data_IF_972136073505
#
_entry.id   IF_972136073505
#
_cell.length_a   1.000
_cell.length_b   1.000
_cell.length_c   1.000
_cell.angle_alpha   90.00
_cell.angle_beta   90.00
_cell.angle_gamma   90.00
#
_symmetry.space_group_name_H-M   'P 1'
#
loop_
_entity.id
_entity.type
_entity.pdbx_description
1 polymer ?
#
# COMPACT_ATOMS: atom_id res chain seq x y z
N UNK A 1 32.48 -24.32 33.85
CA UNK A 1 32.55 -23.16 35.56
C UNK A 1 31.64 -21.96 35.31
N UNK A 2 31.56 -21.10 33.98
CA UNK A 2 31.00 -20.60 33.67
C UNK A 2 29.50 -20.09 34.24
N UNK A 3 28.78 -21.40 33.94
CA UNK A 3 27.03 -21.40 33.98
C UNK A 3 27.02 -21.96 35.60
N UNK A 4 28.04 -22.23 36.07
CA UNK A 4 27.89 -22.08 37.77
C UNK A 4 28.30 -21.11 38.44
N UNK A 5 28.60 -19.57 37.44
CA UNK A 5 29.31 -18.96 38.37
C UNK A 5 27.72 -17.53 38.19
N UNK A 6 26.77 -18.11 36.82
CA UNK A 6 25.46 -17.69 36.82
C UNK A 6 24.43 -18.47 37.65
N UNK A 7 24.73 -18.76 38.44
CA UNK A 7 23.73 -19.98 39.08
C UNK A 7 22.81 -20.74 38.10
N UNK A 8 23.32 -21.23 36.78
CA UNK A 8 22.53 -22.22 36.16
C UNK A 8 22.96 -23.20 36.19
N UNK A 9 22.27 -24.69 36.65
CA UNK A 9 22.48 -25.35 37.01
C UNK A 9 22.69 -26.67 35.79
N UNK A 10 23.79 -27.20 35.71
CA UNK A 10 24.02 -28.12 34.44
C UNK A 10 23.80 -29.51 34.88
N UNK A 11 23.07 -30.45 34.05
CA UNK A 11 22.87 -32.09 34.27
C UNK A 11 23.09 -32.53 33.08
N UNK A 12 23.93 -33.35 32.65
CA UNK A 12 24.36 -33.83 31.44
C UNK A 12 24.68 -32.62 30.45
N UNK A 13 23.48 -32.60 29.90
CA UNK A 13 23.39 -31.90 28.44
C UNK A 13 22.47 -30.92 28.56
N UNK A 14 21.89 -30.76 29.80
CA UNK A 14 20.60 -30.00 30.16
C UNK A 14 20.70 -28.82 30.82
N UNK A 15 20.96 -27.98 30.71
CA UNK A 15 20.82 -26.46 31.32
C UNK A 15 19.85 -26.07 32.24
N UNK A 16 19.24 -25.95 33.83
CA UNK A 16 18.24 -25.98 34.25
C UNK A 16 18.46 -24.09 34.36
N UNK A 17 17.65 -23.22 33.43
CA UNK A 17 17.95 -21.69 34.35
C UNK A 17 17.31 -21.14 35.59
N UNK A 18 17.64 -20.31 36.70
CA UNK A 18 17.02 -20.29 38.14
C UNK A 18 16.30 -19.20 37.42
N UNK A 19 14.61 -19.36 38.16
CA UNK A 19 13.41 -18.41 37.97
C UNK A 19 13.60 -17.17 37.81
N UNK A 20 14.67 -16.43 37.80
CA UNK A 20 14.87 -15.12 38.38
C UNK A 20 15.12 -14.94 36.38
N UNK A 21 15.94 -15.83 35.70
CA UNK A 21 16.50 -16.05 34.27
C UNK A 21 15.63 -15.96 33.52
N UNK A 22 14.52 -15.38 33.16
CA UNK A 22 13.33 -15.78 32.24
C UNK A 22 13.66 -15.43 30.67
N UNK A 23 14.91 -14.65 30.30
CA UNK A 23 15.24 -14.72 29.25
C UNK A 23 15.91 -15.55 28.80
N UNK A 24 16.45 -16.90 29.30
CA UNK A 24 16.85 -18.14 28.96
C UNK A 24 16.52 -19.09 28.89
N UNK A 25 15.91 -19.18 27.47
CA UNK A 25 15.20 -19.58 26.67
C UNK A 25 15.91 -20.78 25.76
N UNK A 26 16.58 -20.15 24.93
CA UNK A 26 17.66 -21.10 23.52
C UNK A 26 18.83 -21.57 24.05
N UNK A 27 19.43 -22.14 23.21
CA UNK A 27 20.68 -22.55 23.51
C UNK A 27 21.71 -21.13 23.21
N UNK A 28 21.36 -20.19 22.50
CA UNK A 28 22.03 -19.01 22.46
C UNK A 28 22.02 -18.19 22.84
N UNK A 29 21.12 -18.41 24.07
CA UNK A 29 21.03 -17.46 25.28
C UNK A 29 21.92 -17.74 26.13
N UNK A 30 22.04 -19.14 26.28
CA UNK A 30 23.53 -19.76 26.96
C UNK A 30 24.65 -19.86 26.37
N UNK A 31 24.71 -19.57 25.11
CA UNK A 31 26.09 -19.33 24.66
C UNK A 31 26.31 -17.38 24.69
N UNK A 32 25.24 -16.68 24.43
CA UNK A 32 25.83 -15.37 25.20
C UNK A 32 26.39 -15.36 26.23
N UNK A 33 25.75 -15.95 27.24
CA UNK A 33 26.38 -15.77 28.93
C UNK A 33 27.83 -16.22 28.45
N UNK A 34 27.66 -17.11 28.18
CA UNK A 34 29.58 -18.28 27.83
C UNK A 34 30.29 -16.63 27.36
N UNK A 35 29.61 -15.97 26.15
CA UNK A 35 30.54 -14.96 25.55
C UNK A 35 30.83 -14.00 26.04
N UNK A 36 29.69 -13.86 27.05
CA UNK A 36 29.64 -12.59 28.13
C UNK A 36 30.89 -12.45 28.87
N UNK A 37 31.00 -13.92 29.65
CA UNK A 37 32.23 -14.14 30.62
C UNK A 37 33.34 -14.14 30.26
N UNK A 38 33.21 -14.68 29.08
CA UNK A 38 34.58 -15.10 28.73
C UNK A 38 35.08 -13.15 27.85
N UNK A 39 34.22 -12.53 27.21
CA UNK A 39 34.58 -11.01 27.15
C UNK A 39 34.82 -10.64 25.64
N UNK A 40 33.85 -10.51 25.16
CA UNK A 40 33.47 -10.28 24.04
C UNK A 40 34.48 -10.10 23.00
N UNK A 41 35.63 -9.12 23.25
CA UNK A 41 36.83 -8.66 22.65
C UNK A 41 37.64 -9.75 22.07
N UNK A 42 37.64 -11.00 23.09
CA UNK A 42 38.44 -12.06 22.94
C UNK A 42 38.13 -13.20 21.86
N UNK A 43 36.71 -12.26 21.00
CA UNK A 43 36.13 -13.80 20.30
C UNK A 43 36.72 -12.46 18.97
N UNK A 44 37.41 -13.58 17.90
CA UNK A 44 37.72 -12.78 16.59
C UNK A 44 36.59 -12.24 15.97
N UNK A 45 36.62 -10.79 15.66
CA UNK A 45 35.69 -10.62 14.13
C UNK A 45 36.46 -11.36 12.83
N UNK A 46 35.04 -12.01 12.23
CA UNK A 46 35.13 -12.41 11.42
C UNK A 46 34.62 -11.75 10.54
N UNK A 47 34.84 -11.38 8.74
CA UNK A 47 34.20 -11.07 7.79
C UNK A 47 33.60 -12.12 7.08
N UNK A 48 32.23 -11.18 7.00
CA UNK A 48 30.98 -12.35 5.85
C UNK A 48 32.13 -12.66 4.43
N UNK A 49 32.09 -14.18 3.72
CA UNK A 49 33.19 -14.00 2.94
C UNK A 49 31.89 -14.99 1.68
N UNK A 50 31.37 -13.74 0.99
CA UNK A 50 30.61 -14.65 -0.24
C UNK A 50 30.17 -13.33 -1.44
N UNK A 51 29.42 -13.67 -2.44
CA UNK A 51 29.23 -12.62 -3.54
C UNK A 51 27.34 -12.21 -2.93
N UNK A 52 27.45 -11.10 -2.39
CA UNK A 52 26.66 -10.26 -2.51
C UNK A 52 25.88 -9.75 -3.90
N UNK A 53 24.95 -10.40 -4.01
CA UNK A 53 24.27 -9.96 -5.45
C UNK A 53 22.72 -9.07 -4.28
N UNK A 54 23.14 -7.77 -4.60
CA UNK A 54 22.31 -6.66 -4.08
C UNK A 54 21.70 -6.44 -5.92
N UNK A 55 20.25 -6.72 -5.35
CA UNK A 55 19.38 -6.79 -6.63
C UNK A 55 17.91 -6.54 -6.00
N UNK A 56 16.93 -6.14 -6.87
CA UNK A 56 15.66 -5.52 -6.68
C UNK A 56 15.02 -6.84 -7.13
N UNK A 57 13.78 -7.27 -6.42
CA UNK A 57 13.00 -8.31 -7.38
C UNK A 57 11.87 -7.77 -8.03
N UNK A 58 11.64 -8.37 -8.74
CA UNK A 58 10.99 -7.79 -9.55
C UNK A 58 10.00 -6.70 -9.52
N UNK A 59 8.67 -7.66 -8.52
CA UNK A 59 8.20 -6.96 -8.22
C UNK A 59 8.77 -5.50 -7.33
N UNK A 60 9.47 -5.38 -6.72
CA UNK A 60 10.25 -4.22 -6.31
C UNK A 60 10.72 -3.07 -7.87
N UNK A 61 11.22 -3.86 -8.69
CA UNK A 61 11.69 -3.05 -9.86
C UNK A 61 10.29 -2.72 -10.51
N UNK A 62 9.52 -3.37 -10.49
CA UNK A 62 7.62 -3.06 -11.33
C UNK A 62 7.50 -1.90 -10.16
N UNK A 63 7.37 -1.66 -9.08
CA UNK A 63 6.80 -0.86 -8.56
C UNK A 63 7.84 0.88 -8.26
N UNK A 64 9.27 0.57 -8.62
CA UNK A 64 9.94 1.76 -8.88
C UNK A 64 9.36 2.25 -10.33
N UNK A 65 9.60 1.42 -11.35
CA UNK A 65 9.25 1.82 -12.64
C UNK A 65 7.99 2.98 -12.53
N UNK A 66 6.50 2.31 -11.72
CA UNK A 66 5.77 3.11 -11.43
C UNK A 66 5.15 4.31 -11.08
N UNK A 67 6.78 4.26 -9.53
CA UNK A 67 6.87 5.37 -8.82
C UNK A 67 7.45 6.55 -9.68
N UNK A 68 8.79 6.30 -10.32
CA UNK A 68 9.03 7.21 -11.11
C UNK A 68 8.62 7.59 -12.47
N UNK A 69 7.41 6.83 -13.23
CA UNK A 69 6.41 7.17 -14.07
C UNK A 69 5.67 8.18 -13.37
N UNK A 70 5.38 8.03 -12.34
CA UNK A 70 4.25 8.91 -11.51
C UNK A 70 4.78 10.11 -11.09
N UNK A 71 6.19 9.96 -10.67
CA UNK A 71 6.66 11.13 -10.38
C UNK A 71 7.04 12.47 -11.67
N UNK A 72 7.57 11.37 -12.64
CA UNK A 72 7.62 11.96 -14.10
C UNK A 72 6.79 12.76 -14.28
N UNK A 73 5.12 12.51 -14.33
CA UNK A 73 4.40 13.71 -15.01
C UNK A 73 3.52 14.43 -14.17
N UNK A 74 4.27 14.37 -13.12
CA UNK A 74 4.26 15.73 -12.31
C UNK A 74 3.17 15.85 -10.80
N UNK A 75 3.26 14.40 -10.36
CA UNK A 75 2.62 13.79 -9.30
C UNK A 75 3.57 14.00 -7.61
N UNK A 76 3.20 14.21 -6.82
CA UNK A 76 4.29 14.07 -5.65
C UNK A 76 3.47 13.40 -5.26
N UNK A 77 4.32 12.62 -4.26
CA UNK A 77 4.31 11.01 -3.15
C UNK A 77 3.41 11.83 -1.68
N UNK A 78 2.52 10.97 -1.62
CA UNK A 78 2.02 10.98 -0.22
C UNK A 78 2.23 9.92 0.47
N UNK A 79 1.94 9.76 2.32
CA UNK A 79 1.80 8.76 2.51
C UNK A 79 0.94 8.69 3.79
N UNK A 80 -0.34 8.02 3.80
CA UNK A 80 -1.38 8.11 4.26
C UNK A 80 -1.39 6.82 5.22
N UNK A 81 -2.34 6.81 6.58
CA UNK A 81 -2.26 5.69 7.68
C UNK A 81 -3.45 4.67 6.84
N UNK A 82 -2.98 3.53 7.33
CA UNK A 82 -3.83 2.38 7.00
C UNK A 82 -4.94 1.67 7.33
N UNK A 83 -5.00 3.23 8.64
CA UNK A 83 -6.04 2.91 10.02
C UNK A 83 -6.79 3.92 9.45
N UNK A 84 -8.19 3.25 9.18
CA UNK A 84 -9.15 4.18 9.13
C UNK A 84 -10.56 4.05 9.90
N UNK A 85 -11.51 5.70 9.68
CA UNK A 85 -12.72 4.97 9.87
C UNK A 85 -13.59 4.35 9.45
N UNK A 86 -14.01 3.62 9.83
CA UNK A 86 -15.57 2.84 8.95
C UNK A 86 -16.47 4.11 8.22
N UNK A 87 -16.91 5.27 9.05
CA UNK A 87 -17.91 6.48 8.33
C UNK A 87 -17.09 6.68 7.00
N UNK A 88 -15.85 6.41 6.57
CA UNK A 88 -15.26 6.87 5.41
C UNK A 88 -15.78 6.14 4.02
N UNK A 89 -16.21 5.01 4.33
CA UNK A 89 -17.47 4.31 3.32
C UNK A 89 -18.37 4.88 2.73
N UNK A 90 -19.11 5.46 4.17
CA UNK A 90 -20.40 6.02 3.87
C UNK A 90 -19.83 7.70 3.35
N UNK A 91 -18.73 8.59 3.25
CA UNK A 91 -18.38 9.39 2.74
C UNK A 91 -17.92 9.26 1.41
N UNK A 92 -17.45 8.09 0.93
CA UNK A 92 -17.28 7.95 -0.81
C UNK A 92 -18.64 7.34 -1.43
N UNK A 93 -19.48 7.34 -0.67
CA UNK A 93 -21.17 6.92 -0.99
C UNK A 93 -21.04 5.14 -1.35
N UNK A 94 -19.83 4.19 -0.70
CA UNK A 94 -20.20 3.24 -1.17
C UNK A 94 -21.63 2.13 -0.39
N UNK A 95 -21.42 1.34 -1.11
CA UNK A 95 -22.53 0.75 -1.34
C UNK A 95 -22.64 0.08 0.00
N UNK A 96 -24.32 -0.06 0.50
CA UNK A 96 -24.15 -0.75 2.16
C UNK A 96 -23.89 -2.17 1.80
N UNK A 97 -23.73 -3.09 1.36
CA UNK A 97 -23.58 -4.34 0.44
C UNK A 97 -22.26 -4.81 -0.11
N UNK A 98 -21.65 -3.90 -0.04
CA UNK A 98 -20.14 -3.71 -0.78
C UNK A 98 -19.60 -4.40 0.00
N UNK A 99 -18.52 -5.72 -0.55
CA UNK A 99 -17.59 -6.02 0.11
C UNK A 99 -16.02 -5.84 0.80
N UNK A 100 -15.92 -4.29 0.65
CA UNK A 100 -14.86 -3.39 1.04
C UNK A 100 -15.29 -3.11 2.19
N UNK A 101 -16.76 -2.99 2.77
CA UNK A 101 -17.08 -2.72 3.84
C UNK A 101 -16.67 -3.98 4.96
N UNK A 102 -16.65 -5.09 4.71
CA UNK A 102 -16.02 -6.12 5.30
C UNK A 102 -14.24 -5.65 5.83
N UNK A 103 -14.05 -5.08 6.69
CA UNK A 103 -12.49 -4.82 7.29
C UNK A 103 -12.09 -5.50 8.26
N UNK A 104 -10.74 -5.71 8.46
CA UNK A 104 -10.04 -5.82 10.08
C UNK A 104 -9.85 -4.87 10.68
N UNK A 105 -11.23 -5.80 11.98
CA UNK A 105 -10.80 -4.47 13.08
C UNK A 105 -9.50 -4.17 13.96
N UNK A 106 -9.46 -3.13 14.27
CA UNK A 106 -7.91 -3.12 15.33
C UNK A 106 -8.60 -3.08 16.82
N UNK A 107 -7.92 -4.55 17.56
CA UNK A 107 -8.31 -4.72 18.41
C UNK A 107 -8.35 -3.30 20.01
N UNK A 108 -7.09 -2.77 19.79
CA UNK A 108 -6.90 -1.45 20.52
C UNK A 108 -6.48 -0.22 19.93
N UNK A 109 -7.21 0.27 19.26
CA UNK A 109 -7.60 1.51 18.21
C UNK A 109 -7.02 2.81 19.19
N UNK A 110 -6.30 3.42 18.63
CA UNK A 110 -6.29 5.05 19.29
C UNK A 110 -7.49 5.99 19.14
N UNK A 111 -8.50 5.12 18.55
CA UNK A 111 -10.21 6.18 18.24
C UNK A 111 -10.53 5.48 17.45
N UNK A 112 -12.00 5.40 17.74
CA UNK A 112 -12.98 5.46 16.24
C UNK A 112 -12.26 5.51 15.05
N UNK A 113 -11.23 7.18 14.32
CA UNK A 113 -11.35 7.63 13.13
C UNK A 113 -9.84 6.69 12.69
N UNK A 114 -9.33 5.48 13.75
CA UNK A 114 -8.40 4.56 13.20
C UNK A 114 -8.86 2.89 13.78
N UNK A 115 -10.01 3.06 13.28
CA UNK A 115 -10.54 1.34 14.48
C UNK A 115 -10.46 0.40 13.16
N UNK A 116 -10.44 0.35 11.75
CA UNK A 116 -10.27 -0.56 11.18
C UNK A 116 -9.07 -0.27 9.91
N UNK A 117 -8.35 -1.36 9.46
CA UNK A 117 -7.52 -1.60 8.13
C UNK A 117 -8.81 -0.95 6.89
N UNK A 118 -7.82 -0.34 5.70
CA UNK A 118 -7.91 0.31 5.06
C UNK A 118 -8.65 -0.86 3.76
N UNK A 119 -9.57 -1.30 3.41
CA UNK A 119 -10.02 -2.02 2.18
C UNK A 119 -10.25 -1.44 0.53
N UNK A 120 -9.50 0.40 0.69
CA UNK A 120 -9.64 0.93 -0.35
C UNK A 120 -8.47 2.37 0.30
N UNK A 121 -7.98 3.04 -1.14
CA UNK A 121 -7.21 3.75 -0.73
C UNK A 121 -7.36 5.20 -1.14
N UNK A 122 -8.42 5.07 -1.64
CA UNK A 122 -9.45 6.50 -2.35
C UNK A 122 -9.75 7.23 -0.81
N UNK A 123 -10.65 6.87 -0.05
CA UNK A 123 -10.99 7.81 0.80
C UNK A 123 -9.87 8.54 1.72
N UNK A 124 -8.52 8.32 1.63
CA UNK A 124 -7.46 8.50 2.31
C UNK A 124 -6.56 9.92 1.09
N UNK A 125 -6.71 9.16 -0.10
CA UNK A 125 -6.73 10.23 -0.85
C UNK A 125 -7.43 11.87 -1.02
N UNK A 126 -8.95 11.27 -0.86
CA UNK A 126 -9.98 12.71 -1.35
C UNK A 126 -9.71 13.24 0.65
N UNK A 127 -9.38 12.58 1.61
CA UNK A 127 -8.94 13.52 2.66
C UNK A 127 -7.92 14.20 2.49
N UNK A 128 -6.95 13.98 1.77
CA UNK A 128 -5.42 14.57 1.34
C UNK A 128 -5.58 15.55 0.56
N UNK A 129 -6.10 15.39 -0.82
CA UNK A 129 -7.13 16.56 -1.30
C UNK A 129 -7.53 17.36 -0.86
N UNK A 130 -8.76 17.31 0.47
CA UNK A 130 -9.40 18.22 1.02
C UNK A 130 -8.96 19.02 2.12
N UNK A 131 -7.47 18.15 2.37
CA UNK A 131 -6.67 19.01 3.28
C UNK A 131 -6.09 20.30 2.33
N UNK A 132 -5.52 19.89 1.36
CA UNK A 132 -5.12 20.87 0.74
C UNK A 132 -5.41 21.98 0.05
N UNK A 133 -7.00 21.30 -0.47
CA UNK A 133 -7.71 21.99 -0.70
C UNK A 133 -8.50 23.22 0.39
N UNK A 134 -8.89 23.13 1.58
CA UNK A 134 -8.56 23.79 2.86
C UNK A 134 -7.68 25.23 3.46
N UNK A 135 -6.57 24.35 3.05
CA UNK A 135 -4.95 25.04 2.77
C UNK A 135 -4.92 25.93 1.84
N UNK A 136 -5.75 26.07 0.64
CA UNK A 136 -5.94 27.19 -0.11
C UNK A 136 -4.50 26.78 -1.26
N UNK A 137 -4.08 25.42 -1.45
CA UNK A 137 -3.48 25.32 -2.41
C UNK A 137 -4.35 25.30 -3.87
N UNK A 138 -3.88 25.70 -4.60
CA UNK A 138 -4.95 26.06 -6.41
C UNK A 138 -4.85 24.86 -6.85
N UNK A 139 -4.02 24.57 -6.51
CA UNK A 139 -3.70 22.96 -7.48
C UNK A 139 -2.75 21.64 -7.08
N UNK A 140 -3.10 20.68 -6.93
CA UNK A 140 -2.31 19.34 -6.70
C UNK A 140 -2.65 18.53 -7.65
N UNK A 141 -1.57 17.87 -7.39
CA UNK A 141 -1.34 16.55 -8.28
C UNK A 141 -0.74 15.09 -6.88
N UNK A 142 -1.19 14.39 -6.24
CA UNK A 142 -0.73 13.90 -5.70
C UNK A 142 -1.26 12.16 -5.98
N UNK A 143 -0.20 11.33 -5.36
CA UNK A 143 -0.42 9.95 -5.26
C UNK A 143 0.22 9.14 -4.33
N UNK A 144 -0.14 7.99 -3.98
CA UNK A 144 0.23 7.03 -2.66
C UNK A 144 0.54 5.58 -3.86
N UNK A 145 1.43 4.96 -3.54
CA UNK A 145 1.46 3.31 -4.00
C UNK A 145 1.19 3.30 -2.32
N UNK A 146 0.06 2.62 -1.74
CA UNK A 146 0.02 2.20 -0.56
C UNK A 146 -1.01 0.55 -0.55
N UNK A 147 -1.03 -0.07 0.27
CA UNK A 147 -1.50 -0.94 0.77
C UNK A 147 -3.20 -1.27 1.01
N UNK A 148 -4.11 -1.77 0.47
CA UNK A 148 -5.31 -2.17 0.70
C UNK A 148 -5.66 -3.61 1.46
N UNK A 149 -6.05 -3.89 2.75
CA UNK A 149 -6.49 -5.06 3.38
C UNK A 149 -7.50 -5.90 2.82
N UNK A 150 -7.49 -6.28 2.67
CA UNK A 150 -8.81 -7.31 2.18
C UNK A 150 -8.84 -8.97 2.76
N UNK A 151 -9.92 -8.86 3.90
CA UNK A 151 -10.35 -10.17 4.99
C UNK A 151 -10.71 -11.03 3.71
N UNK A 152 -9.80 -12.26 3.80
CA UNK A 152 -10.20 -13.54 3.14
C UNK A 152 -11.08 -14.85 4.31
N UNK A 153 -10.52 -15.18 5.09
CA UNK A 153 -11.36 -15.73 6.07
C UNK A 153 -11.33 -14.96 7.93
N UNK A 154 -11.93 -15.59 8.81
CA UNK A 154 -11.87 -15.15 10.07
C UNK A 154 -10.39 -15.36 10.65
N UNK A 155 -10.04 -16.19 10.60
CA UNK A 155 -8.32 -16.92 11.16
C UNK A 155 -7.06 -16.76 10.12
N UNK A 156 -7.89 -16.05 9.57
CA UNK A 156 -6.28 -15.78 8.05
C UNK A 156 -6.01 -14.50 7.79
N UNK A 157 -4.89 -14.03 8.00
CA UNK A 157 -4.21 -12.55 7.58
C UNK A 157 -4.87 -12.17 6.56
N UNK A 158 -5.04 -11.16 6.48
CA UNK A 158 -5.96 -10.25 5.16
C UNK A 158 -4.80 -10.31 3.94
N UNK A 159 -5.34 -10.39 2.64
CA UNK A 159 -4.77 -10.26 1.74
C UNK A 159 -4.08 -8.87 1.45
N UNK A 160 -2.93 -8.40 1.25
CA UNK A 160 -2.49 -7.13 1.17
C UNK A 160 -1.97 -6.64 -0.22
N UNK A 161 -3.23 -6.03 -1.12
CA UNK A 161 -2.36 -6.00 -2.57
C UNK A 161 -1.70 -4.79 -2.68
N UNK A 162 -0.96 -4.15 -3.73
CA UNK A 162 -0.31 -2.94 -3.57
C UNK A 162 -1.15 -2.03 -4.89
N UNK A 163 -1.60 -0.77 -4.21
CA UNK A 163 -2.50 0.18 -5.59
C UNK A 163 -1.68 1.72 -5.66
N UNK A 164 -1.80 1.43 -6.69
CA UNK A 164 -1.51 3.31 -6.77
C UNK A 164 -2.40 3.87 -7.26
N UNK A 165 -2.59 5.03 -6.34
CA UNK A 165 -3.39 5.81 -6.50
C UNK A 165 -3.31 7.08 -6.08
N UNK A 166 -3.90 8.33 -7.77
CA UNK A 166 -3.26 9.40 -7.94
C UNK A 166 -4.88 10.23 -7.89
N UNK A 167 -4.29 11.47 -7.36
CA UNK A 167 -6.00 12.66 -6.87
C UNK A 167 -5.35 14.15 -7.66
N UNK A 168 -6.13 14.46 -8.23
CA UNK A 168 -5.65 15.77 -8.51
C UNK A 168 -6.62 16.88 -8.49
N UNK A 169 -6.67 18.30 -8.75
CA UNK A 169 -7.41 19.41 -8.73
C UNK A 169 -6.41 20.82 -8.99
N UNK A 170 -6.92 21.61 -9.88
CA UNK A 170 -6.72 22.46 -10.32
C UNK A 170 -7.67 23.77 -11.53
N UNK A 171 -7.05 24.49 -11.90
CA UNK A 171 -7.68 25.06 -13.59
C UNK A 171 -7.03 24.17 -14.54
N UNK A 172 -5.78 23.33 -14.79
CA UNK A 172 -5.72 22.51 -15.83
C UNK A 172 -5.95 20.95 -15.50
N UNK A 173 -6.62 20.84 -14.43
CA UNK A 173 -6.98 19.45 -13.96
C UNK A 173 -8.06 18.96 -14.95
N UNK A 174 -8.48 18.36 -15.66
CA UNK A 174 -9.60 17.68 -15.94
C UNK A 174 -9.49 16.32 -16.26
N UNK A 175 -10.51 15.29 -16.57
CA UNK A 175 -10.46 14.22 -17.03
C UNK A 175 -9.26 13.25 -18.13
N UNK A 176 -9.31 14.31 -18.96
CA UNK A 176 -8.01 13.77 -20.47
C UNK A 176 -6.62 13.75 -19.95
N UNK A 177 -6.53 15.21 -18.97
CA UNK A 177 -5.24 15.31 -18.39
C UNK A 177 -5.07 14.44 -17.25
N UNK A 178 -5.50 13.84 -16.44
CA UNK A 178 -5.63 12.72 -15.48
C UNK A 178 -5.41 11.42 -16.80
N UNK A 179 -5.86 11.11 -17.51
CA UNK A 179 -6.15 10.15 -18.55
C UNK A 179 -4.62 9.84 -19.13
N UNK A 180 -4.17 10.85 -19.92
CA UNK A 180 -2.80 11.07 -19.67
C UNK A 180 -1.35 10.83 -19.34
N UNK A 181 -1.33 11.08 -17.86
CA UNK A 181 -0.71 11.32 -17.29
C UNK A 181 -0.97 9.60 -16.69
N UNK A 182 -2.43 8.78 -16.90
CA UNK A 182 -2.24 7.13 -16.80
C UNK A 182 -1.97 6.73 -17.78
N UNK A 183 -2.13 7.55 -18.65
CA UNK A 183 -1.80 6.71 -20.36
C UNK A 183 -0.36 6.77 -20.00
N UNK A 184 0.46 7.51 -19.78
CA UNK A 184 2.27 7.28 -19.80
C UNK A 184 2.78 6.76 -18.63
N UNK A 185 2.14 6.73 -17.73
CA UNK A 185 2.43 5.80 -16.60
C UNK A 185 2.40 4.19 -16.93
N UNK A 186 0.74 3.45 -17.48
CA UNK A 186 1.17 2.38 -18.23
C UNK A 186 1.82 2.09 -18.80
N UNK A 187 2.41 2.79 -20.25
CA UNK A 187 3.14 2.96 -21.50
C UNK A 187 4.78 2.61 -20.42
N UNK A 188 4.81 3.42 -19.95
CA UNK A 188 5.99 3.60 -18.63
C UNK A 188 6.55 1.80 -18.61
N UNK A 189 5.49 1.61 -17.60
CA UNK A 189 5.02 0.02 -16.97
C UNK A 189 5.29 -1.12 -17.63
N UNK A 190 5.39 -0.85 -19.31
CA UNK A 190 5.20 -2.00 -20.47
C UNK A 190 3.61 -2.63 -20.72
N UNK A 191 3.15 -1.78 -20.27
CA UNK A 191 1.71 -2.15 -20.33
C UNK A 191 0.65 -1.36 -21.91
N UNK A 192 0.85 -1.62 -23.00
CA UNK A 192 0.47 -1.39 -24.09
C UNK A 192 -0.72 -2.03 -24.55
N UNK A 193 -0.97 -1.03 -25.45
CA UNK A 193 -2.71 -1.38 -25.87
C UNK A 193 -4.14 -1.42 -24.87
N UNK A 194 -3.68 -0.81 -23.61
CA UNK A 194 -4.48 -0.18 -22.87
C UNK A 194 -6.32 0.36 -23.14
N UNK A 195 -7.18 -0.53 -22.99
CA UNK A 195 -8.74 0.13 -23.01
C UNK A 195 -9.52 0.29 -22.40
N UNK A 196 -10.10 1.77 -22.87
CA UNK A 196 -11.00 2.40 -21.52
C UNK A 196 -12.98 2.28 -21.96
N UNK A 197 -13.12 1.91 -20.81
CA UNK A 197 -14.57 1.39 -21.33
C UNK A 197 -15.04 2.72 -20.22
N UNK A 198 -16.32 3.05 -20.84
CA UNK A 198 -17.30 3.89 -19.53
C UNK A 198 -18.14 3.30 -18.70
N UNK A 199 -17.40 4.08 -17.29
CA UNK A 199 -18.05 2.88 -16.29
C UNK A 199 -20.25 3.16 -16.61
N UNK A 200 -20.51 1.70 -16.68
CA UNK A 200 -21.69 1.46 -16.67
C UNK A 200 -21.68 0.65 -14.68
N UNK A 201 -23.33 0.20 -14.87
CA UNK A 201 -23.47 -0.81 -13.89
C UNK A 201 -22.90 -1.99 -13.58
N UNK A 202 -22.55 -2.43 -14.28
CA UNK A 202 -21.53 -4.03 -14.77
C UNK A 202 -20.72 -3.57 -14.10
N UNK A 203 -19.88 -2.52 -13.80
CA UNK A 203 -18.00 -1.79 -13.72
C UNK A 203 -17.69 -3.03 -12.55
N UNK A 204 -16.56 -3.78 -12.64
CA UNK A 204 -16.00 -4.65 -11.59
C UNK A 204 -15.93 -3.57 -10.11
N UNK A 205 -15.89 -2.94 -10.16
CA UNK A 205 -15.21 -1.88 -9.07
C UNK A 205 -16.12 -1.33 -8.07
N UNK A 206 -16.90 -1.32 -7.16
CA UNK A 206 -17.17 -0.78 -5.95
C UNK A 206 -17.23 0.23 -5.85
N UNK A 207 -16.00 1.10 -6.09
CA UNK A 207 -15.62 2.46 -5.47
C UNK A 207 -16.18 3.54 -7.04
N UNK A 208 -16.19 2.63 -8.18
CA UNK A 208 -17.10 3.48 -9.05
C UNK A 208 -18.32 4.27 -8.54
N UNK A 209 -18.82 4.34 -7.75
CA UNK A 209 -20.03 4.93 -7.03
C UNK A 209 -19.31 6.33 -6.35
N UNK A 210 -18.42 6.49 -6.26
CA UNK A 210 -17.47 7.87 -5.61
C UNK A 210 -17.29 8.78 -7.19
N UNK A 211 -17.45 7.73 -8.32
CA UNK A 211 -17.26 8.97 -9.36
C UNK A 211 -18.33 9.64 -10.45
N UNK A 212 -18.59 10.06 -11.34
CA UNK A 212 -19.26 10.70 -11.64
C UNK A 212 -19.57 10.18 -12.75
N UNK A 213 -20.60 9.20 -13.30
CA UNK A 213 -21.73 8.41 -14.44
C UNK A 213 -21.04 8.74 -15.70
N UNK A 214 -20.72 9.74 -16.12
CA UNK A 214 -21.03 10.50 -17.54
C UNK A 214 -19.46 10.59 -17.58
N UNK A 215 -18.01 10.55 -16.72
CA UNK A 215 -17.00 11.44 -16.34
C UNK A 215 -15.96 10.13 -15.71
N UNK A 216 -16.32 9.07 -16.19
CA UNK A 216 -15.14 7.92 -15.54
C UNK A 216 -15.01 6.21 -16.40
N UNK A 217 -14.19 6.41 -16.32
CA UNK A 217 -13.75 4.88 -17.23
C UNK A 217 -12.76 3.87 -16.18
N UNK A 218 -13.21 2.49 -16.68
CA UNK A 218 -13.01 1.52 -16.46
C UNK A 218 -11.41 1.39 -17.14
N UNK A 219 -10.16 0.72 -16.90
CA UNK A 219 -8.87 0.78 -16.97
C UNK A 219 -9.00 -0.79 -17.55
N UNK A 220 -8.41 -1.35 -18.87
CA UNK A 220 -8.31 -2.85 -18.99
C UNK A 220 -7.25 -2.77 -19.94
N UNK A 221 -6.52 -4.21 -19.53
CA UNK A 221 -5.10 -4.64 -20.31
C UNK A 221 -5.30 -6.38 -20.84
N UNK A 222 -5.82 -5.62 -22.02
CA UNK A 222 -6.55 -7.18 -22.91
C UNK A 222 -8.28 -7.12 -21.76
N UNK A 223 -8.68 -7.91 -21.58
CA UNK A 223 -9.88 -8.47 -21.17
C UNK A 223 -9.72 -7.89 -19.33
N UNK A 224 -8.70 -8.27 -18.98
CA UNK A 224 -8.05 -7.92 -16.91
C UNK A 224 -8.81 -6.29 -16.95
N UNK A 225 -9.38 -5.84 -16.25
CA UNK A 225 -9.55 -4.70 -15.51
C UNK A 225 -8.18 -4.46 -14.48
N UNK A 226 -7.48 -3.43 -14.66
CA UNK A 226 -6.85 -3.03 -14.14
C UNK A 226 -6.65 -1.90 -13.41
N UNK A 227 -7.73 -1.06 -13.46
CA UNK A 227 -7.75 -0.24 -12.54
C UNK A 227 -9.13 0.87 -13.26
N UNK A 228 -9.81 2.13 -12.49
CA UNK A 228 -10.41 2.93 -12.99
C UNK A 228 -9.78 4.72 -12.55
N UNK A 229 -10.23 5.41 -13.64
CA UNK A 229 -10.56 7.01 -13.33
C UNK A 229 -11.74 7.54 -13.66
N UNK A 230 -11.46 8.86 -13.10
CA UNK A 230 -12.80 9.85 -13.46
C UNK A 230 -12.60 10.97 -12.47
N UNK A 231 -13.44 11.83 -12.93
CA UNK A 231 -14.01 12.80 -11.94
C UNK A 231 -14.93 12.20 -10.64
N UNK A 232 -14.57 12.82 -9.12
CA UNK A 232 -15.33 12.92 -8.47
C UNK A 232 -16.72 13.15 -8.28
N UNK A 233 -17.77 11.95 -7.75
CA UNK A 233 -18.80 12.56 -8.01
C UNK A 233 -19.05 13.83 -7.24
N UNK A 234 -20.11 14.74 -7.46
CA UNK A 234 -20.31 16.42 -6.87
C UNK A 234 -20.63 15.97 -5.38
N UNK A 235 -21.56 14.46 -5.04
CA UNK A 235 -22.06 14.38 -3.63
C UNK A 235 -20.87 14.17 -2.50
N UNK A 236 -20.01 13.32 -3.73
CA UNK A 236 -18.48 12.63 -2.62
C UNK A 236 -17.54 13.70 -2.62
N UNK A 237 -17.79 14.81 -3.33
CA UNK A 237 -16.96 16.13 -3.42
C UNK A 237 -17.15 16.83 -2.27
N UNK A 238 -18.83 16.90 -1.53
CA UNK A 238 -19.05 17.69 -0.51
C UNK A 238 -18.71 17.42 0.24
N UNK A 239 -19.39 15.71 0.35
CA UNK A 239 -18.89 15.62 2.33
C UNK A 239 -17.36 15.34 2.28
N UNK A 240 -16.39 15.96 1.11
CA UNK A 240 -15.24 16.08 2.05
C UNK A 240 -14.78 17.00 1.73
N UNK A 241 -15.75 18.41 1.36
CA UNK A 241 -16.04 19.91 1.29
C UNK A 241 -14.75 20.55 0.40
N UNK A 242 -14.39 19.94 -0.90
CA UNK A 242 -13.98 20.15 -2.08
C UNK A 242 -15.08 21.06 -2.71
N UNK A 243 -14.80 21.83 -3.08
CA UNK A 243 -15.79 22.78 -3.81
C UNK A 243 -15.27 23.11 -5.46
N UNK A 244 -13.60 22.18 -5.70
CA UNK A 244 -13.41 22.32 -6.91
C UNK A 244 -13.62 20.77 -7.89
N UNK A 245 -13.51 20.83 -8.85
CA UNK A 245 -13.62 19.67 -9.94
C UNK A 245 -12.48 18.61 -9.40
N UNK A 246 -12.59 17.53 -8.98
CA UNK A 246 -11.61 16.47 -8.58
C UNK A 246 -11.58 15.34 -9.26
N UNK A 247 -10.18 15.25 -9.35
CA UNK A 247 -10.25 13.29 -10.70
C UNK A 247 -9.17 12.64 -9.71
N UNK A 248 -9.50 11.28 -9.86
CA UNK A 248 -8.67 10.38 -9.69
C UNK A 248 -8.43 9.61 -10.30
N UNK A 249 -7.58 8.14 -9.77
CA UNK A 249 -7.03 7.39 -10.57
C UNK A 249 -7.22 6.44 -9.63
N UNK A 250 -7.34 4.45 -9.41
CA UNK A 250 -6.67 3.72 -9.05
C UNK A 250 -6.36 2.60 -9.84
N UNK A 251 -4.84 2.56 -9.74
CA UNK A 251 -4.45 1.28 -10.79
C UNK A 251 -3.95 -0.16 -9.60
N UNK A 252 -4.35 -1.27 -10.08
CA UNK A 252 -4.19 -2.48 -9.03
C UNK A 252 -2.41 -2.81 -9.95
N UNK A 253 -1.50 -2.80 -9.04
CA UNK A 253 -0.24 -2.71 -9.34
C UNK A 253 -0.24 -4.55 -9.71
N UNK A 254 -0.78 -5.64 -8.28
CA UNK A 254 -0.34 -6.70 -8.49
C UNK A 254 -1.08 -7.97 -9.60
N UNK A 255 -2.25 -6.86 -10.33
CA UNK A 255 -2.66 -7.44 -11.19
C UNK A 255 -2.07 -7.18 -13.03
N UNK A 256 -1.45 -5.78 -12.36
CA UNK A 256 -0.89 -5.25 -13.56
C UNK A 256 0.65 -6.14 -13.91
N UNK A 257 1.22 -6.13 -12.80
CA UNK A 257 2.82 -6.70 -13.02
C UNK A 257 2.95 -7.90 -13.93
N UNK A 258 1.73 -8.95 -14.29
CA UNK A 258 1.97 -9.85 -14.69
C UNK A 258 1.58 -10.19 -16.42
N UNK A 259 1.14 -8.73 -16.61
CA UNK A 259 1.09 -7.99 -17.95
C UNK A 259 1.88 -7.32 -18.29
N UNK A 260 2.44 -7.02 -18.24
CA UNK A 260 3.66 -5.76 -18.39
C UNK A 260 4.71 -6.52 -19.21
N UNK A 261 4.98 -5.93 -20.14
CA UNK A 261 6.19 -6.05 -21.28
C UNK A 261 7.29 -5.55 -21.08
N UNK A 262 8.56 -5.95 -20.20
CA UNK A 262 9.42 -5.44 -19.67
C UNK A 262 10.75 -5.38 -20.73
N UNK A 263 10.62 -6.61 -21.71
CA UNK A 263 11.56 -6.74 -22.61
C UNK A 263 11.00 -6.12 -23.57
N UNK A 264 12.41 -5.47 -23.94
CA UNK A 264 12.31 -4.59 -25.48
C UNK A 264 12.70 -5.51 -26.68
N UNK A 265 11.52 -5.52 -27.17
CA UNK A 265 11.63 -6.36 -28.93
C UNK A 265 11.88 -5.51 -29.67
N UNK A 266 13.38 -5.88 -30.57
CA UNK A 266 13.64 -5.17 -31.32
C UNK A 266 12.68 -5.94 -32.57
N UNK A 267 12.21 -5.08 -33.85
CA UNK A 267 11.79 -5.18 -34.86
C UNK A 267 12.56 -5.16 -36.05
#
# INVERSE_FOLDING_TARGET
DTMKMLEIEVDGDTCISPSFRIDLERPADLAEEVARIYGYNNIPSTVIKGIANASLTPKQKFRRTLENATVAVGCYGILTYSFISPKYFDKIALPADSSLRKTVVISNPLGEDTSVMRTTTLPSMLETLSLNYKNRNAAVALYEIGKEYLPTAPDKLPEEPDRLTIGMYGDDADFFTLKGMVETILETAGLHDCTYKACGTDAPFDEICALHPGRSAVIYAGETPIGYLGEVHPTVQKNYDIGTRTYVAKLLIDEMQPLAQTEITYQ
#
